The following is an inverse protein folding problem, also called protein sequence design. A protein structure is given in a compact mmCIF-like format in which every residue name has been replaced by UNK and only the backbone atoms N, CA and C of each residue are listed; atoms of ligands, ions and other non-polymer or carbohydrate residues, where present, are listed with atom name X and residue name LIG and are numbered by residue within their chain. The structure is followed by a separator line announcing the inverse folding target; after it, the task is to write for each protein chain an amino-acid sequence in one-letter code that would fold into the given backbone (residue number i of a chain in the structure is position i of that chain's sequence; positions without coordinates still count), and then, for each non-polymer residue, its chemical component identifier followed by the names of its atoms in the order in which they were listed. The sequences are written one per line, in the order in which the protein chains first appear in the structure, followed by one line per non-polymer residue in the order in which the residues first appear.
data_IF_373880126694
#
_entry.id   IF_373880126694
#
_cell.length_a   1.000
_cell.length_b   1.000
_cell.length_c   1.000
_cell.angle_alpha   90.00
_cell.angle_beta   90.00
_cell.angle_gamma   90.00
#
_symmetry.space_group_name_H-M   'P 1'
#
loop_
_entity.id
_entity.type
_entity.pdbx_description
1 polymer ?
#
# COMPACT_ATOMS: atom_id res chain seq x y z
N UNK A 1 -12.82 20.32 24.65
CA UNK A 1 -12.39 18.94 24.93
C UNK A 1 -11.29 18.47 24.14
N UNK A 2 -10.38 17.73 24.76
CA UNK A 2 -9.51 17.43 23.81
C UNK A 2 -9.78 16.13 23.02
N UNK A 3 -9.55 15.89 21.97
CA UNK A 3 -10.24 14.71 21.15
C UNK A 3 -8.61 13.62 21.42
N UNK A 4 -9.12 12.14 21.47
CA UNK A 4 -8.12 11.32 21.45
C UNK A 4 -8.42 10.02 20.35
N UNK A 5 -9.39 10.36 19.66
CA UNK A 5 -9.67 9.08 18.65
C UNK A 5 -9.32 8.97 17.90
N UNK A 6 -8.08 9.07 17.56
CA UNK A 6 -7.04 8.83 16.60
C UNK A 6 -6.27 7.38 17.35
N UNK A 7 -6.40 7.22 18.61
CA UNK A 7 -6.27 6.02 19.60
C UNK A 7 -7.52 4.84 19.89
N UNK A 8 -8.84 5.06 19.10
CA UNK A 8 -9.85 4.37 19.31
C UNK A 8 -9.69 3.07 18.75
N UNK A 9 -8.78 2.81 17.65
CA UNK A 9 -8.97 1.53 17.32
C UNK A 9 -7.41 0.85 16.84
N UNK A 10 -6.61 0.08 17.96
CA UNK A 10 -5.55 -0.48 18.31
C UNK A 10 -6.10 -1.67 18.74
N UNK A 11 -5.34 -2.96 17.49
CA UNK A 11 -5.41 -3.77 17.68
C UNK A 11 -4.44 -4.66 17.97
N UNK A 12 -4.22 -5.61 19.20
CA UNK A 12 -3.32 -6.21 19.95
C UNK A 12 -3.42 -7.59 19.61
N UNK A 13 -2.06 -8.06 18.81
CA UNK A 13 -2.43 -9.70 18.31
C UNK A 13 -2.45 -10.53 20.04
N UNK A 14 -1.72 -10.15 20.78
CA UNK A 14 -0.93 -10.95 21.93
C UNK A 14 -2.05 -10.43 23.06
N UNK A 15 -2.75 -9.68 22.72
CA UNK A 15 -4.16 -9.01 23.68
C UNK A 15 -4.23 -10.38 24.58
N UNK A 16 -4.32 -10.19 26.11
CA UNK A 16 -4.25 -11.14 27.16
C UNK A 16 -5.82 -10.81 27.63
N UNK A 17 -6.33 -9.97 27.25
CA UNK A 17 -7.56 -9.56 28.14
C UNK A 17 -8.72 -10.02 26.99
N UNK A 18 -8.20 -10.32 25.83
CA UNK A 18 -9.52 -10.99 24.91
C UNK A 18 -9.16 -12.50 24.54
N UNK A 19 -9.40 -13.48 25.68
CA UNK A 19 -9.27 -14.69 25.25
C UNK A 19 -10.67 -15.22 25.75
N UNK A 20 -10.64 -16.53 25.38
CA UNK A 20 -11.88 -17.51 25.91
C UNK A 20 -11.36 -19.24 26.71
N UNK A 21 -12.10 -19.08 27.77
CA UNK A 21 -11.65 -19.89 28.75
C UNK A 21 -11.68 -21.05 28.47
N UNK A 22 -12.24 -21.54 27.13
CA UNK A 22 -11.67 -22.56 26.02
C UNK A 22 -10.90 -22.84 25.09
N UNK A 23 -10.23 -21.65 24.41
CA UNK A 23 -9.07 -21.55 23.43
C UNK A 23 -8.05 -21.25 24.00
N UNK A 24 -7.07 -21.92 23.97
CA UNK A 24 -5.88 -22.28 24.16
C UNK A 24 -4.71 -20.51 23.61
N UNK A 25 -4.54 -20.18 24.56
CA UNK A 25 -3.75 -18.78 24.39
C UNK A 25 -2.87 -18.47 23.45
N UNK A 26 -1.79 -19.75 23.31
CA UNK A 26 -0.36 -19.70 22.23
C UNK A 26 -1.05 -19.58 21.03
N UNK A 27 -1.90 -20.69 20.65
CA UNK A 27 -2.31 -21.11 19.60
C UNK A 27 -3.17 -19.88 18.56
N UNK A 28 -4.04 -19.30 19.82
CA UNK A 28 -4.99 -18.21 19.59
C UNK A 28 -3.97 -16.92 19.27
N UNK A 29 -3.36 -16.62 19.61
CA UNK A 29 -2.60 -15.01 19.65
C UNK A 29 -1.39 -15.77 18.09
N UNK A 30 -0.96 -16.69 17.97
CA UNK A 30 -0.28 -16.86 16.56
C UNK A 30 -1.11 -17.04 15.38
N UNK A 31 -2.34 -17.50 15.97
CA UNK A 31 -3.25 -16.86 14.60
C UNK A 31 -3.97 -15.52 13.96
N UNK A 32 -4.09 -15.11 15.33
CA UNK A 32 -4.01 -13.27 15.01
C UNK A 32 -3.15 -13.25 14.61
N UNK A 33 -1.56 -13.15 14.82
CA UNK A 33 -0.91 -12.62 14.02
C UNK A 33 -0.67 -13.47 12.95
N UNK A 34 -0.88 -14.34 12.53
CA UNK A 34 -0.53 -15.06 11.24
C UNK A 34 -1.88 -14.39 9.74
N UNK A 35 -3.18 -14.16 10.88
CA UNK A 35 -4.44 -13.65 9.85
C UNK A 35 -3.36 -11.74 9.96
N UNK A 36 -2.97 -10.97 10.79
CA UNK A 36 -2.98 -10.10 10.31
C UNK A 36 -1.68 -10.21 9.17
N UNK A 37 -0.86 -10.57 9.36
CA UNK A 37 -0.02 -10.45 8.71
C UNK A 37 -0.10 -10.93 6.93
N UNK A 38 -1.08 -12.04 6.44
CA UNK A 38 -2.11 -12.28 5.54
C UNK A 38 -2.53 -11.13 4.94
N UNK A 39 -3.48 -10.41 6.13
CA UNK A 39 -4.01 -9.02 5.73
C UNK A 39 -3.03 -7.95 4.83
N UNK A 40 -2.07 -7.58 5.71
CA UNK A 40 -0.82 -6.70 5.43
C UNK A 40 -0.23 -6.99 3.63
N UNK A 41 -0.29 -8.59 3.96
CA UNK A 41 0.18 -8.58 2.25
C UNK A 41 -0.52 -8.77 1.28
N UNK A 42 -2.01 -8.99 1.85
CA UNK A 42 -2.93 -8.85 0.89
C UNK A 42 -3.13 -6.92 0.58
N UNK A 43 -3.24 -6.51 1.30
CA UNK A 43 -3.33 -4.72 0.96
C UNK A 43 -1.95 -4.32 -0.15
N UNK A 44 -0.71 -4.97 0.54
CA UNK A 44 0.25 -4.70 -0.10
C UNK A 44 0.10 -4.78 -1.81
N UNK A 45 -0.25 -6.11 -1.71
CA UNK A 45 -0.90 -6.34 -3.20
C UNK A 45 -1.42 -6.41 -4.18
N UNK A 46 -2.36 -5.58 -3.41
CA UNK A 46 -4.04 -4.94 -3.98
C UNK A 46 -3.24 -3.51 -4.68
N UNK A 47 -2.23 -3.03 -3.24
CA UNK A 47 -1.51 -1.88 -3.72
C UNK A 47 -0.81 -1.68 -4.73
N UNK A 48 0.31 -2.40 -5.05
CA UNK A 48 1.39 -2.34 -6.40
C UNK A 48 0.21 -3.37 -7.27
N UNK A 49 -0.74 -3.82 -7.59
CA UNK A 49 -1.95 -3.99 -8.38
C UNK A 49 -2.76 -2.92 -9.49
N UNK A 50 -2.62 -2.22 -8.07
CA UNK A 50 -3.29 -0.54 -8.79
C UNK A 50 -2.30 0.60 -9.23
N UNK A 51 -1.36 0.24 -8.76
CA UNK A 51 -0.24 1.01 -9.54
C UNK A 51 0.57 0.47 -10.69
N UNK A 52 0.88 -0.49 -10.44
CA UNK A 52 0.96 -1.16 -11.87
C UNK A 52 -0.32 -0.86 -13.36
N UNK A 53 -1.27 -0.89 -12.51
CA UNK A 53 -2.56 -1.02 -13.38
C UNK A 53 -2.54 1.03 -14.22
N UNK A 54 -2.08 2.07 -12.98
CA UNK A 54 -2.25 3.11 -13.56
C UNK A 54 -1.17 3.13 -13.87
N UNK A 55 0.27 2.81 -13.83
CA UNK A 55 0.98 3.01 -14.98
C UNK A 55 0.96 2.71 -16.44
N UNK A 56 0.59 1.81 -16.17
CA UNK A 56 0.21 0.79 -17.36
C UNK A 56 -0.99 1.68 -18.40
N UNK A 57 -1.57 2.32 -17.96
CA UNK A 57 -2.84 3.11 -18.04
C UNK A 57 -2.40 4.66 -18.65
N UNK A 58 -1.13 5.26 -17.79
CA UNK A 58 -0.60 6.20 -17.99
C UNK A 58 0.46 6.09 -19.48
N UNK A 59 1.33 4.92 -19.38
CA UNK A 59 1.98 4.62 -20.53
C UNK A 59 1.07 4.70 -21.75
N UNK A 60 -0.20 3.79 -21.99
CA UNK A 60 -1.06 3.55 -23.07
C UNK A 60 -1.71 5.01 -23.50
N UNK A 61 -1.72 5.79 -22.21
CA UNK A 61 -2.34 7.37 -22.37
C UNK A 61 -1.44 8.29 -23.36
N UNK A 62 -0.04 8.31 -22.71
CA UNK A 62 1.35 9.03 -23.58
C UNK A 62 1.47 7.93 -25.03
N UNK A 63 1.13 7.03 -25.23
CA UNK A 63 1.64 6.71 -26.38
C UNK A 63 0.17 6.96 -27.43
N UNK A 64 -0.75 6.59 -27.13
CA UNK A 64 -1.72 7.27 -27.92
C UNK A 64 -1.70 8.20 -28.35
N UNK A 65 -1.42 9.89 -27.45
CA UNK A 65 -1.36 11.31 -27.27
C UNK A 65 0.42 10.82 -28.90
N UNK A 66 1.05 10.71 -28.48
CA UNK A 66 1.98 10.82 -29.54
C UNK A 66 1.39 9.83 -30.52
N UNK A 67 1.07 9.34 -30.62
CA UNK A 67 0.33 9.06 -32.28
C UNK A 67 -0.55 9.93 -32.91
N UNK A 68 -1.11 10.54 -31.89
CA UNK A 68 -2.42 11.19 -32.40
C UNK A 68 -1.34 12.82 -32.89
N UNK A 69 -0.63 13.48 -32.37
CA UNK A 69 0.50 14.41 -32.70
C UNK A 69 1.63 13.75 -34.16
N UNK A 70 1.84 12.73 -34.14
CA UNK A 70 2.20 11.86 -35.24
C UNK A 70 1.49 11.97 -36.40
N UNK A 71 0.30 11.54 -36.13
CA UNK A 71 -0.56 11.40 -37.42
C UNK A 71 -0.93 13.00 -37.72
N UNK A 72 -1.57 13.59 -36.55
CA UNK A 72 -1.68 15.13 -37.38
C UNK A 72 -0.57 16.01 -38.05
N UNK A 73 0.94 15.90 -38.03
CA UNK A 73 2.08 15.94 -38.80
C UNK A 73 2.12 15.34 -40.20
N UNK A 74 1.35 14.04 -40.27
CA UNK A 74 1.42 13.21 -41.29
C UNK A 74 0.62 13.52 -42.77
N UNK A 75 -0.07 14.59 -42.62
CA UNK A 75 -1.31 14.99 -43.71
C UNK A 75 -2.27 13.63 -44.16
N UNK A 76 -3.57 14.59 -44.65
CA UNK A 76 -4.62 14.06 -43.67
C UNK A 76 -5.58 12.65 -44.15
N UNK A 77 -4.96 12.54 -45.86
CA UNK A 77 -5.88 11.36 -46.05
C UNK A 77 -5.38 9.99 -45.72
N UNK A 78 -4.55 9.42 -45.28
CA UNK A 78 -4.12 8.21 -44.59
C UNK A 78 -4.78 8.64 -43.19
N UNK A 79 -4.40 9.61 -42.53
CA UNK A 79 -4.33 9.88 -40.96
C UNK A 79 -5.62 9.90 -40.50
N UNK A 80 -6.32 10.39 -41.13
CA UNK A 80 -8.06 10.07 -40.87
C UNK A 80 -9.17 8.66 -40.04
N UNK A 81 -8.28 7.67 -41.03
CA UNK A 81 -8.93 6.30 -40.40
C UNK A 81 -8.38 6.06 -38.93
N UNK A 82 -7.07 6.24 -38.87
CA UNK A 82 -6.34 6.00 -37.88
C UNK A 82 -6.87 7.25 -36.61
N UNK A 83 -6.99 8.05 -36.88
CA UNK A 83 -7.62 9.06 -36.29
C UNK A 83 -8.66 8.89 -35.52
N UNK A 84 -9.99 8.68 -36.53
CA UNK A 84 -10.78 8.20 -36.16
C UNK A 84 -11.00 7.11 -34.93
N UNK A 85 -10.05 5.87 -35.05
CA UNK A 85 -9.94 4.56 -33.87
C UNK A 85 -9.25 5.32 -32.63
N UNK A 86 -8.53 6.25 -33.02
CA UNK A 86 -7.64 6.91 -31.77
C UNK A 86 -8.50 7.60 -30.77
N UNK A 87 -9.52 8.03 -31.94
CA UNK A 87 -9.83 9.31 -30.78
C UNK A 87 -11.11 8.25 -30.05
N UNK A 88 -11.91 7.52 -29.90
CA UNK A 88 -12.53 7.10 -29.27
C UNK A 88 -12.10 6.37 -27.82
N UNK A 89 -10.52 5.88 -28.33
CA UNK A 89 -9.80 5.01 -27.19
C UNK A 89 -9.05 6.35 -26.22
N UNK A 90 -8.69 7.19 -26.44
CA UNK A 90 -8.41 8.46 -25.45
C UNK A 90 -9.28 8.71 -24.09
N UNK A 91 -10.88 9.06 -24.12
CA UNK A 91 -11.35 8.99 -23.31
C UNK A 91 -12.31 7.66 -22.75
N UNK A 92 -12.12 6.45 -23.21
CA UNK A 92 -12.09 5.36 -22.86
C UNK A 92 -10.62 4.75 -21.65
N UNK A 93 -9.43 5.38 -22.32
CA UNK A 93 -8.16 5.46 -21.30
C UNK A 93 -8.15 6.44 -19.85
N UNK A 94 -8.90 7.04 -20.46
CA UNK A 94 -9.10 8.31 -19.19
C UNK A 94 -10.22 7.91 -18.35
N UNK A 95 -11.38 7.26 -19.01
CA UNK A 95 -12.06 6.55 -17.61
C UNK A 95 -11.43 5.66 -16.78
N UNK A 96 -10.93 4.50 -17.38
CA UNK A 96 -10.11 3.65 -17.04
C UNK A 96 -9.12 4.29 -15.45
N UNK A 97 -8.25 5.49 -16.59
CA UNK A 97 -7.26 6.01 -14.97
C UNK A 97 -8.19 6.48 -14.22
N UNK A 98 -9.19 7.12 -14.35
CA UNK A 98 -10.47 7.28 -13.06
C UNK A 98 -10.37 6.14 -12.16
N UNK A 99 -11.07 5.45 -12.68
CA UNK A 99 -11.41 4.02 -12.27
C UNK A 99 -10.50 3.67 -11.39
N UNK A 100 -8.98 3.95 -11.37
CA UNK A 100 -8.11 3.60 -10.65
C UNK A 100 -7.39 3.89 -9.67
N UNK A 101 -7.46 5.52 -10.12
CA UNK A 101 -7.28 6.34 -9.25
C UNK A 101 -8.50 6.31 -8.17
N UNK A 102 -9.94 5.91 -8.69
CA UNK A 102 -10.70 5.85 -7.67
C UNK A 102 -10.40 4.81 -6.54
N UNK A 103 -10.16 3.25 -6.99
CA UNK A 103 -9.71 2.26 -6.27
C UNK A 103 -8.70 2.39 -5.43
N UNK A 104 -7.57 3.24 -6.35
CA UNK A 104 -6.42 3.76 -5.06
C UNK A 104 -7.03 4.17 -4.01
N UNK A 105 -8.03 5.21 -4.09
CA UNK A 105 -8.29 6.19 -3.14
C UNK A 105 -9.02 5.59 -1.74
N UNK A 106 -9.94 4.22 -2.74
CA UNK A 106 -11.09 3.66 -1.63
C UNK A 106 -9.65 2.72 -1.16
N UNK A 107 -8.69 2.14 -1.33
CA UNK A 107 -7.69 1.46 -0.56
C UNK A 107 -6.86 2.55 0.45
N UNK A 108 -6.80 3.46 0.13
CA UNK A 108 -6.27 4.31 0.88
C UNK A 108 -7.10 4.98 2.06
N UNK A 109 -8.52 5.09 1.73
CA UNK A 109 -9.28 5.30 2.97
C UNK A 109 -9.77 3.75 3.60
N UNK A 110 -9.44 2.73 3.27
CA UNK A 110 -9.08 1.20 3.80
C UNK A 110 -8.28 1.30 4.75
N UNK A 111 -7.07 1.74 4.02
CA UNK A 111 -5.48 1.95 5.25
C UNK A 111 -5.77 2.79 6.31
N UNK A 112 -6.03 3.92 6.23
CA UNK A 112 -6.51 5.02 7.32
C UNK A 112 -8.04 4.41 7.62
N UNK A 113 -8.60 3.45 7.58
CA UNK A 113 -9.76 3.20 8.68
C UNK A 113 -9.26 1.54 9.63
N UNK A 114 -7.83 1.29 8.50
CA UNK A 114 -7.94 0.07 9.82
C UNK A 114 -6.95 0.34 10.71
N UNK A 115 -6.89 -0.95 11.72
CA UNK A 115 -6.77 -0.44 13.37
C UNK A 115 -5.04 0.04 13.35
N UNK A 116 -4.90 0.40 14.53
CA UNK A 116 -3.55 0.77 15.17
C UNK A 116 -2.66 -0.53 14.93
N UNK A 117 -1.49 -0.92 14.29
CA UNK A 117 -1.14 -2.09 15.00
C UNK A 117 0.78 -1.92 15.13
N UNK A 118 1.31 -2.72 16.27
CA UNK A 118 2.63 -2.16 15.89
C UNK A 118 3.61 -1.77 14.74
N UNK A 119 3.11 -2.14 13.48
CA UNK A 119 4.05 -2.02 12.43
C UNK A 119 3.57 -0.49 11.76
N UNK A 120 2.52 0.09 12.30
CA UNK A 120 1.50 1.48 11.66
C UNK A 120 1.68 2.36 12.72
N UNK A 121 1.43 2.19 14.32
CA UNK A 121 1.65 3.06 15.22
C UNK A 121 3.16 3.31 14.98
N UNK A 122 4.30 2.67 15.00
CA UNK A 122 5.85 3.22 15.01
C UNK A 122 6.86 2.68 14.31
N UNK A 123 7.61 3.42 13.94
CA UNK A 123 8.91 2.73 13.62
C UNK A 123 10.42 2.53 14.59
N UNK A 124 11.17 1.92 14.67
CA UNK A 124 12.23 1.77 15.10
C UNK A 124 13.31 3.40 14.17
N UNK A 125 13.10 4.13 15.22
CA UNK A 125 13.60 5.42 15.27
C UNK A 125 15.00 5.61 15.75
N UNK A 126 15.16 5.41 16.94
CA UNK A 126 17.21 4.75 17.71
C UNK A 126 16.94 3.32 18.53
N UNK A 127 18.14 2.63 17.93
CA UNK A 127 18.67 1.70 19.16
C UNK A 127 19.68 1.42 19.15
N UNK A 128 19.92 1.47 20.68
CA UNK A 128 21.48 1.57 21.35
C UNK A 128 21.48 0.42 22.12
N UNK A 129 22.15 -0.92 22.22
CA UNK A 129 22.63 -1.63 23.24
C UNK A 129 24.04 -1.19 23.80
N UNK A 130 24.22 -1.53 24.84
CA UNK A 130 25.56 -1.20 25.89
C UNK A 130 25.47 -2.27 27.02
N UNK A 131 26.07 -3.09 26.71
CA UNK A 131 26.55 -4.43 27.44
C UNK A 131 27.77 -3.94 28.88
N UNK A 132 27.24 -3.73 29.55
CA UNK A 132 28.33 -3.11 30.96
C UNK A 132 29.17 -4.51 31.62
N UNK A 133 30.21 -4.69 30.57
CA UNK A 133 31.10 -5.38 30.74
C UNK A 133 31.98 -4.87 31.75
N UNK A 134 32.45 -5.55 32.90
CA UNK A 134 33.56 -4.99 33.85
C UNK A 134 34.72 -4.86 33.17
N UNK A 135 35.23 -4.11 33.53
CA UNK A 135 36.91 -3.44 32.89
C UNK A 135 37.93 -5.05 32.83
N UNK A 136 38.50 -5.34 32.06
CA UNK A 136 39.92 -6.51 32.42
C UNK A 136 40.75 -5.99 33.68
N UNK A 137 40.36 -6.69 34.51
CA UNK A 137 41.35 -6.32 35.52
C UNK A 137 42.83 -6.67 35.02
N UNK A 138 43.92 -6.45 34.91
CA UNK A 138 45.05 -6.77 34.49
C UNK A 138 45.64 -6.90 35.72
N UNK A 139 45.69 -7.69 36.66
CA UNK A 139 46.65 -8.25 37.27
C UNK A 139 48.30 -8.06 37.06
N UNK A 140 48.56 -6.89 37.35
CA UNK A 140 49.90 -6.80 37.29
C UNK A 140 50.60 -7.75 38.05
N UNK A 141 51.29 -8.99 37.16
CA UNK A 141 53.02 -9.64 38.38
C UNK A 141 53.61 -8.58 38.90
#
# INVERSE_FOLDING_TARGET
MVDYSVWDKIEVSDDEDDTHPNIDRPSLFCWRHQAHVEHMEQVQKEKEEHEKGLAECWKKLADCQKKINELELQGIDSAKNELLKLQPVLPQLKKDKWNWEKKANELQKKVKTMPWNVDTLSKDGFSKSAINKKPEVHEET
#
